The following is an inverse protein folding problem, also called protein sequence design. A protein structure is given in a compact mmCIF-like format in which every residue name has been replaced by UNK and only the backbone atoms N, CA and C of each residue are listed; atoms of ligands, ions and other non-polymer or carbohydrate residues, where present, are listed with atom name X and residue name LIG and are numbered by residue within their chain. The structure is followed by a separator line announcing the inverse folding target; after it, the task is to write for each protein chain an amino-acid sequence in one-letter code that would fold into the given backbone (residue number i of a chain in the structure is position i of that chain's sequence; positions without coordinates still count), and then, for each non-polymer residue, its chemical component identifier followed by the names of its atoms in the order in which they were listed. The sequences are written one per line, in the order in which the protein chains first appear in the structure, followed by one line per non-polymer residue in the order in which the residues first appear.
data_IF_218927110625
#
_entry.id   IF_218927110625
#
_cell.length_a   1.000
_cell.length_b   1.000
_cell.length_c   1.000
_cell.angle_alpha   90.00
_cell.angle_beta   90.00
_cell.angle_gamma   90.00
#
_symmetry.space_group_name_H-M   'P 1'
#
loop_
_entity.id
_entity.type
_entity.pdbx_description
1 polymer ?
#
# COMPACT_ATOMS: atom_id res chain seq x y z
N UNK A 1 30.53 -23.95 17.06
CA UNK A 1 30.23 -23.94 15.51
C UNK A 1 29.70 -22.02 15.32
N UNK A 2 30.56 -21.15 14.44
CA UNK A 2 30.22 -20.03 14.94
C UNK A 2 29.39 -19.53 13.73
N UNK A 3 28.08 -19.24 14.03
CA UNK A 3 27.07 -19.05 13.03
C UNK A 3 27.10 -17.48 12.17
N UNK A 4 28.32 -16.69 12.45
CA UNK A 4 28.34 -15.42 12.22
C UNK A 4 29.26 -15.38 10.92
N UNK A 5 30.20 -16.59 10.53
CA UNK A 5 31.26 -16.46 10.16
C UNK A 5 31.11 -16.86 7.94
N UNK A 6 29.77 -17.06 7.83
CA UNK A 6 29.80 -17.42 6.47
C UNK A 6 29.24 -15.78 5.71
N UNK A 7 29.91 -15.32 4.88
CA UNK A 7 29.47 -14.22 4.16
C UNK A 7 28.84 -15.06 2.59
N UNK A 8 27.79 -14.45 3.27
CA UNK A 8 26.33 -15.05 1.83
C UNK A 8 26.86 -13.97 1.13
N UNK A 9 27.69 -14.58 -0.45
CA UNK A 9 27.67 -13.58 -1.45
C UNK A 9 26.49 -13.94 -2.44
N UNK A 10 25.65 -14.40 -1.96
CA UNK A 10 24.67 -15.11 -2.74
C UNK A 10 23.69 -13.33 -3.19
N UNK A 11 23.38 -13.54 -4.45
CA UNK A 11 22.65 -12.41 -5.18
C UNK A 11 21.21 -12.30 -4.90
N UNK A 12 20.61 -11.22 -4.68
CA UNK A 12 19.09 -11.28 -3.74
C UNK A 12 18.31 -11.16 -4.99
N UNK A 13 17.65 -12.37 -5.36
CA UNK A 13 17.05 -12.51 -6.96
C UNK A 13 16.49 -11.16 -7.53
N UNK A 14 15.45 -10.42 -6.30
CA UNK A 14 14.58 -9.43 -6.79
C UNK A 14 15.41 -8.14 -7.06
N UNK A 15 16.67 -7.72 -5.95
CA UNK A 15 17.08 -6.49 -6.46
C UNK A 15 18.17 -6.78 -7.53
N UNK A 16 19.07 -7.74 -7.64
CA UNK A 16 19.59 -8.28 -8.81
C UNK A 16 19.49 -7.78 -10.37
N UNK A 17 18.06 -8.04 -10.34
CA UNK A 17 17.37 -7.52 -11.45
C UNK A 17 17.18 -5.97 -11.90
N UNK A 18 17.58 -5.27 -10.78
CA UNK A 18 17.41 -3.63 -11.36
C UNK A 18 18.81 -3.27 -10.88
N UNK A 19 19.66 -3.68 -9.82
CA UNK A 19 20.95 -2.97 -9.60
C UNK A 19 22.10 -3.59 -10.48
N UNK A 20 21.74 -5.17 -10.37
CA UNK A 20 23.12 -5.63 -11.47
C UNK A 20 23.50 -6.89 -10.35
N UNK A 21 24.26 -7.68 -10.37
CA UNK A 21 24.71 -9.31 -9.94
C UNK A 21 25.64 -8.81 -8.79
N UNK A 22 26.14 -7.34 -8.54
CA UNK A 22 27.10 -6.66 -7.41
C UNK A 22 26.27 -6.70 -6.19
N UNK A 23 25.03 -6.40 -6.39
CA UNK A 23 24.14 -6.03 -5.24
C UNK A 23 24.07 -7.48 -4.28
N UNK A 24 24.95 -8.01 -3.89
CA UNK A 24 25.26 -9.24 -2.68
C UNK A 24 24.35 -8.71 -1.18
N UNK A 25 24.08 -10.08 -1.07
CA UNK A 25 23.31 -9.91 0.98
C UNK A 25 24.02 -9.37 1.81
N UNK A 26 25.11 -9.21 1.81
CA UNK A 26 25.66 -8.06 3.05
C UNK A 26 26.09 -7.05 2.90
N UNK A 27 26.10 -6.69 1.80
CA UNK A 27 26.39 -4.77 1.33
C UNK A 27 25.18 -4.51 1.08
N UNK A 28 23.57 -5.10 1.05
CA UNK A 28 22.42 -4.70 1.29
C UNK A 28 22.26 -4.57 2.63
N UNK A 29 22.63 -5.65 3.42
CA UNK A 29 22.17 -5.30 4.92
C UNK A 29 23.00 -4.21 5.50
N UNK A 30 24.07 -4.09 5.25
CA UNK A 30 25.00 -3.05 5.61
C UNK A 30 24.16 -1.73 5.26
N UNK A 31 24.00 -1.55 4.16
CA UNK A 31 23.71 -0.25 3.80
C UNK A 31 22.41 0.30 4.30
N UNK A 32 21.15 -1.18 4.43
CA UNK A 32 19.94 -1.06 5.14
C UNK A 32 19.89 -0.50 6.46
N UNK A 33 21.47 -0.85 7.09
CA UNK A 33 21.01 -1.22 8.70
C UNK A 33 21.69 0.94 8.48
N UNK A 34 22.77 1.27 8.10
CA UNK A 34 22.78 2.62 8.10
C UNK A 34 21.80 3.35 7.27
N UNK A 35 21.08 3.19 6.38
CA UNK A 35 19.98 3.75 5.72
C UNK A 35 19.01 4.09 7.01
N UNK A 36 18.54 3.07 7.96
CA UNK A 36 17.45 3.21 9.17
C UNK A 36 18.16 4.14 9.84
N UNK A 37 19.66 4.19 10.46
CA UNK A 37 20.41 5.47 11.64
C UNK A 37 19.86 6.20 10.73
N UNK A 38 20.31 6.41 9.66
CA UNK A 38 20.16 7.93 9.10
C UNK A 38 19.01 8.40 9.54
N UNK A 39 18.07 7.72 8.74
CA UNK A 39 16.16 8.21 8.93
C UNK A 39 16.19 8.27 10.46
N UNK A 40 16.51 7.96 11.21
CA UNK A 40 16.10 8.27 13.13
C UNK A 40 16.97 9.41 13.34
N UNK A 41 18.35 9.76 13.04
CA UNK A 41 19.32 10.49 13.07
C UNK A 41 18.36 11.66 12.84
N UNK A 42 17.88 11.93 11.02
CA UNK A 42 16.94 12.93 10.48
C UNK A 42 15.73 13.61 11.50
N UNK A 43 14.59 12.26 11.90
CA UNK A 43 13.95 12.42 12.92
C UNK A 43 14.00 13.02 14.07
N UNK A 44 15.30 12.53 14.54
CA UNK A 44 15.63 13.54 15.68
C UNK A 44 15.99 15.04 15.38
N UNK A 45 16.47 15.25 14.30
CA UNK A 45 17.27 17.05 13.99
C UNK A 45 15.47 17.18 14.01
N UNK A 46 14.35 16.55 13.15
CA UNK A 46 13.35 17.24 12.98
C UNK A 46 12.57 17.46 14.10
N UNK A 47 12.57 16.59 14.96
CA UNK A 47 11.83 17.09 16.21
C UNK A 47 12.59 18.31 17.23
N UNK A 48 13.63 18.11 17.50
CA UNK A 48 14.32 19.03 17.33
C UNK A 48 14.17 20.54 16.90
N UNK A 49 14.43 20.74 15.98
CA UNK A 49 13.73 21.91 15.03
C UNK A 49 12.22 22.21 15.21
N UNK A 50 11.40 21.77 15.37
CA UNK A 50 10.01 21.79 15.78
C UNK A 50 10.10 22.13 16.97
N UNK A 51 10.46 21.56 18.04
CA UNK A 51 10.42 21.88 19.73
C UNK A 51 10.86 23.91 19.46
N UNK A 52 12.00 23.84 18.79
CA UNK A 52 12.61 25.23 18.79
C UNK A 52 11.58 26.64 17.59
N UNK A 53 10.77 25.77 17.35
CA UNK A 53 9.92 27.17 16.48
C UNK A 53 8.27 27.06 17.61
N UNK A 54 7.93 25.64 18.67
CA UNK A 54 7.44 26.21 19.52
C UNK A 54 7.78 25.66 20.80
N UNK A 55 8.15 26.81 21.48
CA UNK A 55 8.61 26.72 22.94
C UNK A 55 7.28 26.38 23.95
N UNK A 56 6.11 26.17 23.97
CA UNK A 56 5.51 26.35 25.56
C UNK A 56 5.21 24.90 25.60
N UNK A 57 5.62 23.90 25.01
CA UNK A 57 5.92 22.69 25.03
C UNK A 57 7.21 22.15 25.34
N UNK A 58 8.17 22.87 25.99
CA UNK A 58 9.77 22.55 26.19
C UNK A 58 10.17 21.56 26.98
N UNK A 59 9.80 20.07 26.92
CA UNK A 59 10.69 18.96 27.69
C UNK A 59 12.22 19.13 27.07
N UNK A 60 12.85 19.20 28.31
CA UNK A 60 14.23 18.24 28.41
C UNK A 60 14.85 17.44 26.49
N UNK A 61 16.18 17.46 26.52
CA UNK A 61 16.73 16.58 25.35
C UNK A 61 16.64 15.01 25.12
N UNK A 62 15.76 14.71 26.51
CA UNK A 62 15.22 13.68 26.73
C UNK A 62 13.88 13.41 26.28
N UNK A 63 13.18 14.18 26.64
CA UNK A 63 11.57 14.20 26.10
C UNK A 63 11.57 14.02 24.44
N UNK A 64 12.27 15.00 23.88
CA UNK A 64 12.48 15.18 22.31
C UNK A 64 12.73 13.81 22.09
N UNK A 65 13.75 12.81 22.92
CA UNK A 65 13.89 11.93 22.20
C UNK A 65 13.23 10.73 22.28
N UNK A 66 12.33 10.64 23.07
CA UNK A 66 11.64 9.81 24.01
C UNK A 66 10.40 9.62 22.95
N UNK A 67 10.08 11.00 22.40
CA UNK A 67 8.79 11.45 21.63
C UNK A 67 9.05 11.12 19.98
N UNK A 68 10.19 11.57 19.70
CA UNK A 68 10.79 10.25 18.41
C UNK A 68 11.15 9.48 18.26
N UNK A 69 11.78 8.80 18.83
CA UNK A 69 12.01 7.51 18.94
C UNK A 69 10.84 6.23 19.50
N UNK A 70 9.98 6.80 20.58
CA UNK A 70 8.62 5.74 20.46
C UNK A 70 7.38 6.46 19.42
N UNK A 71 7.14 7.74 19.84
CA UNK A 71 5.64 8.55 19.37
C UNK A 71 5.90 8.10 17.40
N UNK A 72 6.59 9.06 17.08
CA UNK A 72 6.76 9.25 15.46
C UNK A 72 7.46 8.17 15.15
N UNK A 73 8.37 6.91 15.59
CA UNK A 73 8.70 5.75 15.00
C UNK A 73 7.75 4.90 14.99
N UNK A 74 6.56 4.71 16.11
CA UNK A 74 5.98 3.80 15.99
C UNK A 74 4.58 3.94 15.05
N UNK A 75 4.52 5.48 15.31
CA UNK A 75 3.49 5.64 14.41
C UNK A 75 4.00 5.34 12.53
N UNK A 76 5.39 5.79 12.17
CA UNK A 76 5.52 5.48 10.89
C UNK A 76 5.52 3.99 10.70
N UNK A 77 6.09 3.66 11.57
CA UNK A 77 5.70 1.32 11.60
C UNK A 77 4.98 1.28 11.14
N UNK A 78 3.20 1.45 12.10
CA UNK A 78 1.99 1.43 12.18
C UNK A 78 1.50 1.81 10.66
N UNK A 79 1.36 2.98 10.37
CA UNK A 79 1.13 3.20 8.95
C UNK A 79 1.80 1.99 7.70
N UNK A 80 3.18 1.79 8.09
CA UNK A 80 3.85 1.26 7.00
C UNK A 80 2.94 -0.83 7.02
N UNK A 81 3.01 -1.19 8.06
CA UNK A 81 1.98 -2.11 8.48
C UNK A 81 0.72 -2.37 8.01
N UNK A 82 0.26 -1.27 8.16
CA UNK A 82 -1.32 -0.92 7.55
C UNK A 82 -1.22 -1.17 5.79
N UNK A 83 -0.39 -0.23 4.97
CA UNK A 83 0.01 -0.75 3.87
C UNK A 83 0.70 -2.13 3.57
N UNK A 84 1.05 -2.90 4.01
CA UNK A 84 1.64 -4.05 3.86
C UNK A 84 0.56 -5.06 3.72
N UNK A 85 -0.59 -4.82 3.76
CA UNK A 85 -1.92 -5.75 3.21
C UNK A 85 -2.15 -5.76 1.68
N UNK A 86 -1.53 -4.58 1.10
CA UNK A 86 -1.83 -4.63 -0.03
C UNK A 86 -0.62 -5.59 -0.58
N UNK A 87 0.62 -5.28 -0.08
CA UNK A 87 1.63 -6.81 -0.72
C UNK A 87 1.00 -8.27 -0.01
N UNK A 88 0.58 -8.40 1.10
CA UNK A 88 -0.17 -9.96 1.11
C UNK A 88 -0.86 -9.90 -0.32
N UNK A 89 -2.09 -9.15 -0.06
CA UNK A 89 -2.98 -9.68 -1.30
C UNK A 89 -2.21 -9.18 -2.50
N UNK A 90 -1.47 -9.15 -2.63
CA UNK A 90 -0.55 -9.37 -4.23
C UNK A 90 0.19 -10.89 -3.88
N UNK A 91 0.57 -11.42 -3.04
CA UNK A 91 1.45 -12.74 -3.17
C UNK A 91 0.00 -13.61 -3.39
N UNK A 92 -0.84 -13.64 -2.45
CA UNK A 92 -1.62 -13.93 -2.64
C UNK A 92 -2.66 -14.33 -4.18
N UNK A 93 -2.57 -13.04 -4.38
CA UNK A 93 -3.14 -13.54 -5.97
C UNK A 93 -1.85 -14.19 -6.67
N UNK A 94 -0.90 -14.08 -6.94
CA UNK A 94 0.20 -14.68 -7.40
C UNK A 94 0.30 -16.35 -7.09
N UNK A 95 0.39 -16.36 -5.94
CA UNK A 95 0.18 -18.04 -5.44
C UNK A 95 -1.28 -18.85 -6.09
N UNK A 96 -2.23 -18.44 -6.46
CA UNK A 96 -3.51 -18.39 -7.18
C UNK A 96 -3.23 -18.58 -8.51
N UNK A 97 -2.79 -17.74 -8.77
CA UNK A 97 -1.96 -17.86 -10.58
C UNK A 97 -1.59 -18.78 -10.81
N UNK A 98 -0.39 -19.38 -10.10
CA UNK A 98 0.33 -20.21 -9.94
C UNK A 98 -0.06 -21.60 -9.70
N UNK A 99 -1.20 -22.04 -8.70
CA UNK A 99 -1.49 -23.06 -8.50
C UNK A 99 -2.80 -23.23 -9.99
N UNK A 100 -3.48 -22.63 -10.40
CA UNK A 100 -4.27 -22.37 -11.65
C UNK A 100 -3.38 -22.94 -12.98
N UNK A 101 -2.09 -22.20 -13.10
CA UNK A 101 -1.17 -22.66 -13.95
C UNK A 101 -0.67 -24.31 -14.12
N UNK A 102 -0.48 -24.44 -12.70
CA UNK A 102 -0.15 -25.88 -12.45
C UNK A 102 -1.45 -27.10 -12.11
N UNK A 103 -2.52 -26.88 -12.06
CA UNK A 103 -3.13 -27.25 -12.38
C UNK A 103 -4.15 -27.37 -13.87
N UNK A 104 -3.86 -26.41 -14.41
CA UNK A 104 -3.68 -26.61 -16.21
C UNK A 104 -2.93 -27.42 -16.61
N UNK A 105 -1.62 -27.63 -16.39
CA UNK A 105 -0.81 -28.55 -16.93
C UNK A 105 -0.65 -30.07 -16.32
N UNK A 106 -1.47 -30.48 -14.99
CA UNK A 106 -1.49 -31.46 -14.37
C UNK A 106 -2.90 -31.94 -15.44
N UNK A 107 -4.00 -31.24 -15.49
CA UNK A 107 -5.54 -31.73 -16.30
C UNK A 107 -5.14 -31.98 -17.92
N UNK A 108 -4.02 -31.99 -18.54
CA UNK A 108 -3.73 -32.78 -19.81
C UNK A 108 -3.41 -31.59 -21.32
N UNK A 109 -3.71 -30.56 -20.53
CA UNK A 109 -2.81 -29.12 -21.31
C UNK A 109 -3.82 -29.26 -22.42
N UNK A 110 -3.95 -28.93 -23.58
CA UNK A 110 -4.43 -28.23 -24.63
C UNK A 110 -5.99 -29.55 -24.93
N UNK A 111 -5.22 -30.84 -24.72
CA UNK A 111 -5.76 -31.71 -25.51
C UNK A 111 -7.20 -32.17 -24.70
N UNK A 112 -7.81 -31.45 -23.49
CA UNK A 112 -8.66 -32.15 -22.89
C UNK A 112 -9.50 -30.10 -22.54
N UNK A 113 -10.65 -30.84 -23.10
CA UNK A 113 -11.80 -29.53 -22.83
C UNK A 113 -12.00 -28.97 -21.50
N UNK A 114 -12.02 -29.82 -20.79
CA UNK A 114 -11.37 -29.25 -19.24
C UNK A 114 -10.18 -28.53 -18.73
N UNK A 115 -9.40 -28.66 -19.40
CA UNK A 115 -8.43 -27.34 -19.00
C UNK A 115 -8.46 -26.47 -19.56
N UNK A 116 -8.83 -26.28 -20.88
CA UNK A 116 -9.18 -24.78 -21.47
C UNK A 116 -10.52 -24.31 -20.26
N UNK A 117 -11.29 -24.73 -20.00
CA UNK A 117 -12.33 -24.11 -19.71
C UNK A 117 -11.60 -23.58 -18.22
N UNK A 118 -10.53 -24.51 -17.45
CA UNK A 118 -10.03 -24.18 -16.19
C UNK A 118 -9.29 -23.02 -16.45
N UNK A 119 -8.29 -23.29 -17.09
CA UNK A 119 -7.16 -21.57 -17.80
C UNK A 119 -8.10 -20.51 -17.88
N UNK A 120 -8.98 -20.38 -18.78
CA UNK A 120 -9.73 -19.54 -18.93
C UNK A 120 -10.42 -19.19 -17.80
N UNK A 121 -11.80 -19.89 -17.13
CA UNK A 121 -12.63 -19.55 -15.63
C UNK A 121 -11.48 -19.30 -15.04
N UNK A 122 -11.03 -20.03 -14.44
CA UNK A 122 -9.95 -19.99 -13.05
C UNK A 122 -8.85 -18.72 -13.72
N UNK A 123 -8.66 -17.77 -14.44
CA UNK A 123 -8.04 -16.41 -14.82
C UNK A 123 -8.69 -15.64 -14.34
N UNK A 124 -9.93 -15.53 -14.70
CA UNK A 124 -11.36 -14.66 -14.77
C UNK A 124 -11.72 -14.66 -13.22
N UNK A 125 -11.99 -15.47 -13.20
CA UNK A 125 -12.88 -15.78 -11.90
C UNK A 125 -11.46 -15.45 -10.77
N UNK A 126 -10.42 -16.16 -10.76
CA UNK A 126 -9.81 -15.07 -9.67
C UNK A 126 -9.46 -13.35 -9.78
N UNK A 127 -9.79 -12.89 -11.21
CA UNK A 127 -9.74 -11.72 -11.13
C UNK A 127 -10.98 -10.92 -10.93
N UNK A 128 -12.14 -11.62 -10.94
CA UNK A 128 -13.27 -11.41 -10.45
C UNK A 128 -13.36 -11.07 -8.61
N UNK A 129 -13.10 -12.04 -8.29
CA UNK A 129 -13.34 -12.33 -6.69
C UNK A 129 -12.00 -11.55 -6.00
N UNK A 130 -10.86 -11.66 -6.26
CA UNK A 130 -9.98 -10.86 -5.85
C UNK A 130 -9.84 -9.81 -6.28
N UNK A 131 -9.98 -9.30 -7.00
CA UNK A 131 -10.16 -7.69 -7.73
C UNK A 131 -11.06 -7.17 -6.75
N UNK A 132 -12.39 -7.72 -6.45
CA UNK A 132 -13.27 -7.07 -5.45
C UNK A 132 -12.85 -7.07 -4.24
N UNK A 133 -12.30 -8.65 -3.79
CA UNK A 133 -11.18 -7.97 -2.61
C UNK A 133 -10.61 -6.91 -1.91
N UNK A 134 -9.75 -7.19 -2.68
CA UNK A 134 -8.28 -5.69 -2.83
C UNK A 134 -8.92 -4.57 -3.07
N UNK A 135 -9.69 -4.36 -3.92
CA UNK A 135 -10.72 -2.96 -3.68
C UNK A 135 -11.21 -2.72 -2.47
N UNK A 136 -11.84 -3.41 -2.05
CA UNK A 136 -13.01 -3.71 -0.55
C UNK A 136 -11.62 -3.17 0.38
N UNK A 137 -10.29 -4.12 0.09
CA UNK A 137 -9.62 -3.49 1.37
C UNK A 137 -8.59 -2.17 1.13
N UNK A 138 -8.31 -1.70 -0.20
CA UNK A 138 -7.79 -0.43 -0.46
C UNK A 138 -8.57 0.77 -0.26
N UNK A 139 -9.82 0.78 -0.51
CA UNK A 139 -10.74 1.30 -0.18
C UNK A 139 -10.84 1.58 1.28
N UNK A 140 -10.21 0.93 2.21
CA UNK A 140 -10.23 0.87 3.44
C UNK A 140 -9.11 1.71 4.07
N UNK A 141 -7.78 1.16 3.39
CA UNK A 141 -6.35 2.21 3.64
C UNK A 141 -6.61 3.53 3.21
N UNK A 142 -7.76 4.16 2.05
CA UNK A 142 -7.21 4.93 1.18
C UNK A 142 -8.76 6.37 1.71
N UNK A 143 -9.43 5.60 2.46
CA UNK A 143 -10.57 6.08 3.47
C UNK A 143 -10.06 6.70 4.82
N UNK A 144 -9.68 5.73 5.50
CA UNK A 144 -9.11 5.92 6.87
C UNK A 144 -7.75 6.27 6.86
N UNK A 145 -6.44 6.25 6.62
CA UNK A 145 -5.57 6.31 6.55
C UNK A 145 -4.83 7.41 5.58
N UNK A 146 -4.70 7.48 4.13
CA UNK A 146 -5.01 8.63 3.51
C UNK A 146 -5.87 9.50 3.41
N UNK A 147 -7.13 9.51 3.49
CA UNK A 147 -7.74 10.94 3.37
C UNK A 147 -7.75 11.94 4.83
N UNK A 148 -7.83 11.06 5.29
CA UNK A 148 -8.42 11.70 7.21
C UNK A 148 -6.66 12.17 7.48
N UNK A 149 -5.69 12.01 6.79
CA UNK A 149 -4.52 13.28 7.25
C UNK A 149 -4.30 14.11 6.11
N UNK A 150 -5.04 14.58 5.06
CA UNK A 150 -5.21 15.43 4.38
C UNK A 150 -6.51 16.21 3.86
N UNK A 151 -7.49 15.99 4.23
CA UNK A 151 -8.62 15.87 3.95
C UNK A 151 -9.45 16.25 5.36
N UNK A 152 -9.35 18.07 6.01
CA UNK A 152 -10.35 18.39 6.70
C UNK A 152 -11.66 18.62 6.42
N UNK A 153 -12.40 17.69 7.03
CA UNK A 153 -14.02 17.94 6.26
C UNK A 153 -14.30 19.37 6.53
N UNK A 154 -15.07 20.15 5.53
CA UNK A 154 -15.59 21.88 6.04
C UNK A 154 -15.75 22.55 4.86
N UNK A 155 -15.54 22.29 3.60
CA UNK A 155 -15.90 23.31 2.55
C UNK A 155 -17.81 22.88 2.23
N UNK A 156 -18.05 23.83 1.97
CA UNK A 156 -19.63 23.78 1.34
C UNK A 156 -19.91 23.25 -0.07
N UNK A 157 -20.55 22.46 -0.24
CA UNK A 157 -20.72 21.56 -1.24
C UNK A 157 -20.96 22.41 -2.44
N UNK A 158 -20.49 22.74 -3.46
CA UNK A 158 -20.79 24.10 -4.93
C UNK A 158 -22.15 23.59 -4.98
N UNK A 159 -22.88 23.97 -4.75
CA UNK A 159 -24.37 23.73 -5.18
C UNK A 159 -24.09 25.36 -6.94
N UNK A 160 -24.11 24.47 -7.47
CA UNK A 160 -24.14 25.22 -9.02
C UNK A 160 -25.98 26.15 -9.34
N UNK A 161 -25.66 27.14 -9.07
CA UNK A 161 -26.85 27.73 -9.21
C UNK A 161 -27.84 28.00 -11.11
N UNK A 162 -28.26 26.56 -10.86
CA UNK A 162 -28.97 26.29 -12.26
C UNK A 162 -30.34 26.98 -11.51
N UNK A 163 -31.34 27.54 -12.43
CA UNK A 163 -32.13 28.74 -12.55
C UNK A 163 -33.09 27.15 -12.05
N UNK A 164 -33.70 27.08 -11.44
CA UNK A 164 -34.94 26.09 -10.98
C UNK A 164 -36.24 26.23 -12.26
N UNK A 165 -36.01 25.44 -13.48
CA UNK A 165 -36.76 25.27 -14.42
C UNK A 165 -37.83 25.00 -14.21
N UNK A 166 -38.96 25.95 -14.05
CA UNK A 166 -40.49 25.39 -13.41
C UNK A 166 -40.59 25.28 -14.82
N UNK A 167 -40.57 23.99 -15.39
CA UNK A 167 -41.74 22.79 -16.31
C UNK A 167 -42.58 22.98 -15.89
N UNK A 168 -43.45 24.41 -16.14
CA UNK A 168 -44.83 24.65 -16.37
C UNK A 168 -45.31 23.42 -17.38
N UNK A 169 -46.01 22.55 -17.55
CA UNK A 169 -46.62 21.55 -18.42
C UNK A 169 -47.79 22.49 -18.57
N UNK A 170 -48.15 23.52 -19.99
CA UNK A 170 -48.95 23.65 -20.39
C UNK A 170 -49.81 22.56 -20.97
N UNK A 171 -51.26 21.93 -20.61
CA UNK A 171 -52.21 21.07 -20.78
C UNK A 171 -53.25 21.81 -21.52
N UNK A 172 -52.94 22.24 -23.09
CA UNK A 172 -53.85 22.90 -23.46
C UNK A 172 -55.67 21.33 -23.91
N UNK A 173 -56.37 22.50 -22.83
CA UNK A 173 -57.99 21.81 -22.78
C UNK A 173 -58.57 21.78 -24.29
N UNK A 174 -58.68 20.61 -25.27
CA UNK A 174 -59.31 20.55 -26.31
C UNK A 174 -60.68 21.29 -26.02
N UNK A 175 -60.64 22.25 -26.98
CA UNK A 175 -62.17 22.82 -26.54
C UNK A 175 -63.18 22.06 -27.73
N UNK A 176 -64.52 21.34 -27.53
CA UNK A 176 -65.15 20.67 -27.99
C UNK A 176 -65.83 21.73 -28.76
#
# INVERSE_FOLDING_TARGET
MNMYSRIHTEAVPWITVIVGEWAVVWLIVRISVVVVIIALVLMIIGGLKHNKKHPEEGGDLVSVIMEVMLGKTVECLSHTISYARIGIMLLVHAALLLTVNEAYATLGGIDSPGAIVLIVGGQLGIMMIEGLIVYIQSLRLHLYEFFTKWYDGGSQPFKQLVPEMVYNSFSWKKRN
#
